data_IF_191162187447
#
_entry.id   IF_191162187447
#
_cell.length_a   1.000
_cell.length_b   1.000
_cell.length_c   1.000
_cell.angle_alpha   90.00
_cell.angle_beta   90.00
_cell.angle_gamma   90.00
#
_symmetry.space_group_name_H-M   'P 1'
#
loop_
_entity.id
_entity.type
_entity.pdbx_description
1 polymer ?
2 non-polymer ?
3 non-polymer ?
4 non-polymer ?
5 non-polymer ?
6 water ?
#
# COMPACT_ATOMS: atom_id res chain seq x y z
N UNK A 1 3.23 -1.95 16.13
CA UNK A 1 4.07 -1.33 17.14
C UNK A 1 4.66 -0.03 16.61
N UNK A 2 5.51 -0.12 15.57
CA UNK A 2 6.15 1.05 14.95
C UNK A 2 5.08 2.02 14.46
N UNK A 3 5.33 3.31 14.58
CA UNK A 3 4.36 4.31 14.16
C UNK A 3 5.05 5.60 13.72
N UNK A 4 4.48 6.30 12.74
CA UNK A 4 5.06 7.55 12.28
C UNK A 4 4.81 8.63 13.32
N UNK A 5 5.79 9.51 13.52
CA UNK A 5 5.65 10.57 14.50
C UNK A 5 5.36 11.93 13.87
N UNK A 6 4.62 11.92 12.76
CA UNK A 6 4.27 13.15 12.06
C UNK A 6 3.01 12.93 11.24
N UNK A 7 2.36 14.02 10.85
CA UNK A 7 1.13 13.94 10.06
C UNK A 7 1.39 14.09 8.56
N UNK A 8 2.41 14.86 8.21
CA UNK A 8 2.75 15.05 6.80
C UNK A 8 3.69 13.95 6.36
N UNK A 9 3.18 13.03 5.56
CA UNK A 9 3.98 11.92 5.08
C UNK A 9 4.07 11.97 3.56
N UNK A 10 5.28 11.81 3.04
CA UNK A 10 5.49 11.84 1.60
C UNK A 10 5.78 10.46 1.03
N UNK A 11 5.45 10.28 -0.24
CA UNK A 11 5.72 9.03 -0.93
C UNK A 11 6.27 9.37 -2.30
N UNK A 12 7.04 8.46 -2.86
CA UNK A 12 7.62 8.65 -4.17
C UNK A 12 7.54 7.33 -4.91
N UNK A 13 7.15 7.39 -6.18
CA UNK A 13 7.06 6.18 -6.97
C UNK A 13 8.42 5.97 -7.62
N UNK A 14 9.16 4.99 -7.10
CA UNK A 14 10.50 4.67 -7.58
C UNK A 14 10.55 4.31 -9.05
N UNK A 15 9.71 3.38 -9.46
CA UNK A 15 9.65 2.95 -10.85
C UNK A 15 8.22 2.50 -11.15
N UNK A 16 7.89 2.39 -12.43
CA UNK A 16 6.55 2.01 -12.84
C UNK A 16 6.44 0.65 -13.49
N UNK A 17 5.34 -0.05 -13.21
CA UNK A 17 5.11 -1.34 -13.82
C UNK A 17 4.67 -1.06 -15.26
N UNK A 18 5.10 -1.91 -16.21
CA UNK A 18 4.73 -1.72 -17.62
C UNK A 18 3.31 -2.22 -17.88
N UNK A 19 2.72 -2.87 -16.88
CA UNK A 19 1.37 -3.42 -16.99
C UNK A 19 0.31 -2.34 -17.18
N UNK A 20 0.56 -1.17 -16.61
CA UNK A 20 -0.39 -0.06 -16.67
C UNK A 20 0.29 1.20 -17.16
N UNK A 21 -0.51 2.20 -17.50
CA UNK A 21 0.06 3.46 -17.93
C UNK A 21 0.52 4.18 -16.67
N UNK A 22 1.53 5.02 -16.82
CA UNK A 22 2.06 5.75 -15.68
C UNK A 22 0.98 6.46 -14.86
N UNK A 23 0.08 7.17 -15.53
CA UNK A 23 -0.96 7.90 -14.81
C UNK A 23 -1.93 6.98 -14.09
N UNK A 24 -2.06 5.75 -14.57
CA UNK A 24 -2.96 4.79 -13.92
C UNK A 24 -2.36 4.40 -12.58
N UNK A 25 -1.04 4.22 -12.57
CA UNK A 25 -0.32 3.86 -11.35
C UNK A 25 -0.39 5.02 -10.36
N UNK A 26 -0.07 6.23 -10.82
CA UNK A 26 -0.12 7.40 -9.95
C UNK A 26 -1.50 7.53 -9.30
N UNK A 27 -2.55 7.38 -10.10
CA UNK A 27 -3.91 7.51 -9.58
C UNK A 27 -4.26 6.43 -8.56
N UNK A 28 -4.03 5.17 -8.91
CA UNK A 28 -4.32 4.06 -8.01
C UNK A 28 -3.62 4.25 -6.66
N UNK A 29 -2.35 4.63 -6.70
CA UNK A 29 -1.60 4.83 -5.46
C UNK A 29 -2.16 6.00 -4.68
N UNK A 30 -2.48 7.09 -5.37
CA UNK A 30 -3.03 8.26 -4.69
C UNK A 30 -4.36 7.92 -4.01
N UNK A 31 -5.21 7.16 -4.70
CA UNK A 31 -6.50 6.78 -4.14
C UNK A 31 -6.30 5.88 -2.91
N UNK A 32 -5.29 5.01 -2.97
CA UNK A 32 -5.02 4.10 -1.86
C UNK A 32 -4.64 4.88 -0.60
N UNK A 33 -3.81 5.91 -0.75
CA UNK A 33 -3.41 6.73 0.39
C UNK A 33 -4.61 7.49 0.94
N UNK A 34 -5.44 8.02 0.04
CA UNK A 34 -6.62 8.77 0.42
C UNK A 34 -7.57 7.96 1.30
N UNK A 35 -7.62 6.65 1.07
CA UNK A 35 -8.48 5.78 1.86
C UNK A 35 -8.10 5.92 3.34
N UNK A 36 -6.80 6.00 3.61
CA UNK A 36 -6.33 6.13 4.98
C UNK A 36 -6.39 7.55 5.53
N UNK A 37 -6.04 8.54 4.71
CA UNK A 37 -6.09 9.92 5.17
C UNK A 37 -7.54 10.35 5.43
N UNK A 38 -8.50 9.65 4.83
CA UNK A 38 -9.91 9.98 5.03
C UNK A 38 -10.40 9.70 6.44
N UNK A 39 -9.71 8.82 7.16
CA UNK A 39 -10.12 8.48 8.50
C UNK A 39 -9.08 8.79 9.57
N UNK A 40 -8.16 9.69 9.25
CA UNK A 40 -7.11 10.09 10.18
C UNK A 40 -6.69 11.52 9.87
N UNK A 41 -5.77 12.08 10.67
CA UNK A 41 -5.28 13.44 10.46
C UNK A 41 -4.08 13.42 9.52
N UNK A 42 -3.75 12.24 9.01
CA UNK A 42 -2.60 12.09 8.12
C UNK A 42 -2.81 12.76 6.77
N UNK A 43 -1.73 13.30 6.22
CA UNK A 43 -1.75 13.94 4.91
C UNK A 43 -0.60 13.38 4.09
N UNK A 44 -0.91 12.94 2.88
CA UNK A 44 0.08 12.34 2.00
C UNK A 44 0.35 13.19 0.77
N UNK A 45 1.62 13.31 0.40
CA UNK A 45 2.02 14.09 -0.76
C UNK A 45 3.02 13.31 -1.59
N UNK A 46 2.85 13.34 -2.91
CA UNK A 46 3.75 12.66 -3.81
C UNK A 46 4.88 13.60 -4.18
N UNK A 47 6.12 13.13 -4.08
CA UNK A 47 7.28 13.95 -4.44
C UNK A 47 8.06 13.24 -5.54
N UNK A 48 8.78 14.00 -6.35
CA UNK A 48 9.55 13.43 -7.45
C UNK A 48 11.05 13.63 -7.28
N UNK A 49 11.44 14.41 -6.28
CA UNK A 49 12.85 14.65 -6.00
C UNK A 49 13.00 14.66 -4.49
N UNK A 50 14.15 14.21 -4.00
CA UNK A 50 14.36 14.18 -2.56
C UNK A 50 13.99 12.83 -1.98
N UNK A 51 14.20 12.67 -0.67
CA UNK A 51 13.90 11.43 0.03
C UNK A 51 12.47 11.41 0.53
N UNK A 52 11.69 10.44 0.05
CA UNK A 52 10.31 10.30 0.47
C UNK A 52 10.25 9.37 1.67
N UNK A 53 9.21 9.49 2.47
CA UNK A 53 9.05 8.62 3.62
C UNK A 53 8.72 7.21 3.13
N UNK A 54 7.79 7.14 2.19
CA UNK A 54 7.35 5.86 1.64
C UNK A 54 7.72 5.73 0.17
N UNK A 55 8.62 4.80 -0.14
CA UNK A 55 9.03 4.57 -1.51
C UNK A 55 8.24 3.40 -2.08
N UNK A 56 7.63 3.62 -3.24
CA UNK A 56 6.84 2.58 -3.90
C UNK A 56 7.70 1.96 -5.00
N UNK A 57 7.86 0.65 -4.96
CA UNK A 57 8.70 -0.04 -5.93
C UNK A 57 8.03 -1.24 -6.56
N UNK A 58 8.24 -1.43 -7.86
CA UNK A 58 7.70 -2.59 -8.56
C UNK A 58 8.91 -3.45 -8.90
N UNK A 59 8.89 -4.71 -8.46
CA UNK A 59 10.01 -5.61 -8.71
C UNK A 59 9.59 -7.07 -8.59
N UNK A 60 10.33 -7.94 -9.26
CA UNK A 60 10.04 -9.37 -9.23
C UNK A 60 11.16 -10.12 -8.52
N UNK A 61 10.87 -11.35 -8.10
CA UNK A 61 11.86 -12.17 -7.43
C UNK A 61 12.73 -11.46 -6.42
N UNK A 62 14.03 -11.73 -6.47
CA UNK A 62 14.99 -11.12 -5.56
C UNK A 62 15.19 -9.68 -6.01
N UNK A 63 14.85 -8.73 -5.15
CA UNK A 63 14.96 -7.33 -5.53
C UNK A 63 15.74 -6.41 -4.59
N UNK A 64 16.68 -6.96 -3.82
CA UNK A 64 17.47 -6.10 -2.97
C UNK A 64 17.25 -6.04 -1.47
N UNK A 65 16.23 -6.73 -0.95
CA UNK A 65 16.00 -6.70 0.50
C UNK A 65 16.02 -8.07 1.15
N UNK A 66 16.44 -9.07 0.40
CA UNK A 66 16.56 -10.43 0.92
C UNK A 66 15.24 -11.13 1.21
N UNK A 67 14.14 -10.59 0.68
CA UNK A 67 12.82 -11.21 0.83
C UNK A 67 12.22 -11.21 -0.56
N UNK A 68 12.65 -12.17 -1.37
CA UNK A 68 12.22 -12.27 -2.75
C UNK A 68 10.76 -12.62 -2.95
N UNK A 69 10.17 -12.06 -4.00
CA UNK A 69 8.79 -12.37 -4.31
C UNK A 69 8.76 -13.77 -4.90
N UNK A 70 7.55 -14.30 -5.13
CA UNK A 70 7.39 -15.67 -5.58
C UNK A 70 6.83 -15.93 -6.97
N UNK A 71 6.91 -14.96 -7.87
CA UNK A 71 6.36 -15.19 -9.20
C UNK A 71 4.88 -14.84 -9.23
N UNK A 72 4.24 -15.07 -10.36
CA UNK A 72 2.82 -14.75 -10.53
C UNK A 72 1.90 -15.43 -9.52
N UNK A 73 1.07 -14.62 -8.86
CA UNK A 73 0.14 -15.14 -7.87
C UNK A 73 0.77 -15.28 -6.49
N UNK A 74 -0.01 -15.77 -5.52
CA UNK A 74 0.50 -15.95 -4.17
C UNK A 74 0.72 -14.62 -3.46
N UNK A 75 1.97 -14.35 -3.08
CA UNK A 75 2.30 -13.09 -2.42
C UNK A 75 2.26 -12.03 -3.52
N UNK A 76 1.51 -10.96 -3.28
CA UNK A 76 1.34 -9.90 -4.28
C UNK A 76 2.23 -8.70 -4.03
N UNK A 77 2.62 -8.50 -2.78
CA UNK A 77 3.44 -7.37 -2.40
C UNK A 77 3.76 -7.47 -0.92
N UNK A 78 4.59 -6.56 -0.43
CA UNK A 78 4.93 -6.50 0.99
C UNK A 78 5.45 -5.11 1.28
N UNK A 79 5.42 -4.71 2.55
CA UNK A 79 5.85 -3.37 2.94
C UNK A 79 6.39 -3.32 4.37
N UNK A 80 7.35 -2.44 4.61
CA UNK A 80 7.92 -2.31 5.95
C UNK A 80 7.12 -1.34 6.80
N UNK A 81 7.05 -1.61 8.10
CA UNK A 81 6.32 -0.74 9.00
C UNK A 81 7.03 0.60 9.11
N UNK A 82 6.41 1.59 9.75
CA UNK A 82 6.96 2.94 9.94
C UNK A 82 8.43 2.95 10.37
N UNK A 83 9.19 3.87 9.79
CA UNK A 83 10.60 3.98 10.12
C UNK A 83 11.39 4.70 9.05
N UNK A 84 12.65 5.01 9.35
CA UNK A 84 13.52 5.69 8.40
C UNK A 84 14.12 4.67 7.44
N UNK A 85 14.86 5.16 6.45
CA UNK A 85 15.46 4.25 5.49
C UNK A 85 14.42 3.42 4.77
N UNK A 86 14.45 2.11 4.99
CA UNK A 86 13.52 1.20 4.33
C UNK A 86 12.11 1.25 4.93
N UNK A 87 12.01 1.72 6.17
CA UNK A 87 10.72 1.80 6.84
C UNK A 87 9.64 2.44 6.00
N UNK A 88 8.46 1.83 6.00
CA UNK A 88 7.35 2.37 5.24
C UNK A 88 7.32 2.02 3.76
N UNK A 89 8.46 1.65 3.18
CA UNK A 89 8.52 1.32 1.75
C UNK A 89 7.59 0.18 1.36
N UNK A 90 6.95 0.32 0.21
CA UNK A 90 6.03 -0.68 -0.29
C UNK A 90 6.54 -1.26 -1.61
N UNK A 91 6.66 -2.58 -1.66
CA UNK A 91 7.15 -3.28 -2.85
C UNK A 91 6.04 -4.12 -3.47
N UNK A 92 5.85 -3.98 -4.78
CA UNK A 92 4.82 -4.72 -5.49
C UNK A 92 5.46 -5.71 -6.47
N UNK A 93 5.08 -6.97 -6.33
CA UNK A 93 5.60 -8.06 -7.15
C UNK A 93 5.28 -7.85 -8.62
N UNK A 94 6.30 -7.52 -9.41
CA UNK A 94 6.11 -7.26 -10.84
C UNK A 94 5.64 -8.49 -11.60
N UNK A 95 5.82 -9.68 -11.02
CA UNK A 95 5.37 -10.88 -11.71
C UNK A 95 3.85 -10.95 -11.73
N UNK A 96 3.19 -10.08 -10.97
CA UNK A 96 1.72 -10.05 -10.99
C UNK A 96 1.38 -9.18 -12.19
N UNK A 97 0.15 -9.29 -12.68
CA UNK A 97 -0.28 -8.45 -13.78
C UNK A 97 -1.18 -7.40 -13.14
N UNK A 98 -0.63 -6.22 -12.88
CA UNK A 98 -1.38 -5.14 -12.24
C UNK A 98 -2.39 -4.48 -13.17
N UNK A 99 -3.57 -4.18 -12.62
CA UNK A 99 -4.63 -3.55 -13.41
C UNK A 99 -5.45 -2.54 -12.62
N UNK A 100 -6.33 -1.84 -13.34
CA UNK A 100 -7.22 -0.85 -12.77
C UNK A 100 -8.61 -1.49 -12.68
N UNK A 101 -8.69 -2.77 -13.05
CA UNK A 101 -9.95 -3.50 -13.05
C UNK A 101 -9.93 -4.84 -12.32
N UNK A 102 -10.93 -5.67 -12.59
CA UNK A 102 -11.07 -6.99 -11.96
C UNK A 102 -10.13 -8.07 -12.47
N UNK A 103 -9.45 -7.80 -13.58
CA UNK A 103 -8.52 -8.78 -14.12
C UNK A 103 -7.17 -8.69 -13.44
N UNK A 104 -6.32 -9.69 -13.64
CA UNK A 104 -5.01 -9.68 -13.01
C UNK A 104 -5.16 -9.40 -11.53
N UNK A 105 -4.31 -8.52 -11.00
CA UNK A 105 -4.38 -8.14 -9.59
C UNK A 105 -4.56 -6.63 -9.52
N UNK A 106 -5.63 -6.20 -8.87
CA UNK A 106 -5.94 -4.78 -8.76
C UNK A 106 -4.91 -4.01 -7.93
N UNK A 107 -4.24 -3.05 -8.56
CA UNK A 107 -3.22 -2.27 -7.86
C UNK A 107 -3.78 -1.47 -6.68
N UNK A 108 -4.85 -0.73 -6.93
CA UNK A 108 -5.45 0.08 -5.87
C UNK A 108 -5.78 -0.71 -4.60
N UNK A 109 -6.50 -1.82 -4.75
CA UNK A 109 -6.88 -2.63 -3.61
C UNK A 109 -5.65 -3.14 -2.86
N UNK A 110 -4.67 -3.63 -3.61
CA UNK A 110 -3.45 -4.15 -3.01
C UNK A 110 -2.67 -3.05 -2.31
N UNK A 111 -2.64 -1.86 -2.93
CA UNK A 111 -1.93 -0.73 -2.36
C UNK A 111 -2.56 -0.30 -1.04
N UNK A 112 -3.88 -0.40 -0.93
CA UNK A 112 -4.54 0.00 0.31
C UNK A 112 -4.03 -0.89 1.45
N UNK A 113 -3.98 -2.19 1.18
CA UNK A 113 -3.50 -3.16 2.15
C UNK A 113 -2.04 -2.87 2.53
N UNK A 114 -1.19 -2.72 1.52
CA UNK A 114 0.23 -2.46 1.77
C UNK A 114 0.48 -1.17 2.55
N UNK A 115 -0.21 -0.10 2.17
CA UNK A 115 -0.04 1.17 2.86
C UNK A 115 -0.50 1.00 4.31
N UNK A 116 -1.44 0.10 4.53
CA UNK A 116 -1.88 -0.15 5.89
C UNK A 116 -0.65 -0.57 6.68
N UNK A 117 0.17 -1.44 6.09
CA UNK A 117 1.40 -1.88 6.75
C UNK A 117 2.37 -0.71 6.89
N UNK A 118 2.54 0.05 5.82
CA UNK A 118 3.43 1.20 5.82
C UNK A 118 3.10 2.14 6.97
N UNK A 119 1.83 2.22 7.33
CA UNK A 119 1.39 3.10 8.40
C UNK A 119 1.48 2.47 9.79
N UNK A 120 1.80 1.18 9.85
CA UNK A 120 1.93 0.54 11.15
C UNK A 120 0.88 -0.50 11.52
N UNK A 121 0.03 -0.88 10.57
CA UNK A 121 -0.99 -1.88 10.86
C UNK A 121 -0.56 -3.28 10.46
N UNK A 122 -0.91 -4.26 11.29
CA UNK A 122 -0.57 -5.64 10.99
C UNK A 122 -1.80 -6.30 10.40
N UNK A 123 -1.75 -7.61 10.20
CA UNK A 123 -2.88 -8.33 9.64
C UNK A 123 -4.03 -8.44 10.63
N UNK A 124 -5.25 -8.48 10.10
CA UNK A 124 -6.44 -8.59 10.93
C UNK A 124 -7.04 -9.97 10.75
N UNK A 125 -7.80 -10.42 11.75
CA UNK A 125 -8.45 -11.72 11.65
C UNK A 125 -9.91 -11.51 11.23
N UNK A 126 -10.29 -10.25 11.02
CA UNK A 126 -11.65 -9.92 10.60
C UNK A 126 -11.72 -10.07 9.08
N UNK A 127 -12.55 -11.01 8.59
CA UNK A 127 -12.75 -11.31 7.17
C UNK A 127 -13.09 -10.09 6.31
N UNK A 128 -13.69 -9.08 6.92
CA UNK A 128 -14.08 -7.87 6.21
C UNK A 128 -12.99 -6.79 6.14
N UNK A 129 -11.95 -6.94 6.95
CA UNK A 129 -10.88 -5.94 6.98
C UNK A 129 -9.99 -5.94 5.75
N UNK A 130 -9.59 -4.75 5.31
CA UNK A 130 -8.71 -4.66 4.16
C UNK A 130 -7.35 -5.26 4.57
N UNK A 131 -7.08 -5.28 5.88
CA UNK A 131 -5.83 -5.84 6.37
C UNK A 131 -5.89 -7.37 6.56
N UNK A 132 -7.01 -7.98 6.20
CA UNK A 132 -7.15 -9.44 6.28
C UNK A 132 -6.17 -9.91 5.21
N UNK A 133 -5.32 -10.91 5.52
CA UNK A 133 -4.33 -11.41 4.55
C UNK A 133 -4.76 -12.15 3.28
N UNK A 134 -6.05 -12.20 2.98
CA UNK A 134 -6.49 -12.88 1.76
C UNK A 134 -7.14 -11.91 0.78
N UNK A 135 -6.57 -11.83 -0.41
CA UNK A 135 -7.06 -10.94 -1.45
C UNK A 135 -8.41 -11.36 -2.03
N UNK A 136 -9.27 -10.37 -2.24
CA UNK A 136 -10.58 -10.59 -2.83
C UNK A 136 -10.98 -9.32 -3.57
N UNK A 137 -11.14 -9.42 -4.88
CA UNK A 137 -11.51 -8.25 -5.66
C UNK A 137 -12.87 -7.68 -5.27
N UNK A 138 -12.95 -6.35 -5.26
CA UNK A 138 -14.18 -5.62 -4.97
C UNK A 138 -14.05 -4.35 -5.80
N UNK A 139 -15.13 -3.94 -6.46
CA UNK A 139 -15.06 -2.74 -7.26
C UNK A 139 -14.64 -1.57 -6.38
N UNK A 140 -13.77 -0.71 -6.90
CA UNK A 140 -13.30 0.43 -6.13
C UNK A 140 -14.44 1.31 -5.63
N UNK A 141 -15.50 1.44 -6.43
CA UNK A 141 -16.64 2.28 -6.06
C UNK A 141 -17.35 1.80 -4.80
N UNK A 142 -17.29 0.51 -4.52
CA UNK A 142 -17.97 0.00 -3.34
C UNK A 142 -17.01 -0.42 -2.23
N UNK A 143 -15.71 -0.33 -2.50
CA UNK A 143 -14.72 -0.69 -1.49
C UNK A 143 -14.79 0.23 -0.29
N UNK A 144 -14.61 -0.33 0.90
CA UNK A 144 -14.60 0.48 2.11
C UNK A 144 -13.87 -0.23 3.24
N UNK A 145 -13.17 0.55 4.05
CA UNK A 145 -12.45 -0.01 5.19
C UNK A 145 -13.48 -0.62 6.12
N UNK A 146 -13.09 -1.62 6.89
CA UNK A 146 -14.02 -2.23 7.83
C UNK A 146 -13.84 -1.48 9.14
N UNK A 147 -14.77 -1.67 10.07
CA UNK A 147 -14.68 -1.00 11.36
C UNK A 147 -13.36 -1.37 12.03
N UNK A 148 -12.92 -2.61 11.82
CA UNK A 148 -11.67 -3.06 12.41
C UNK A 148 -10.48 -2.26 11.88
N UNK A 149 -10.49 -1.97 10.59
CA UNK A 149 -9.42 -1.18 9.97
C UNK A 149 -9.42 0.23 10.58
N UNK A 150 -10.61 0.82 10.64
CA UNK A 150 -10.78 2.17 11.19
C UNK A 150 -10.25 2.25 12.62
N UNK A 151 -10.75 1.37 13.48
CA UNK A 151 -10.32 1.34 14.87
C UNK A 151 -8.80 1.26 14.96
N UNK A 152 -8.22 0.28 14.27
CA UNK A 152 -6.78 0.12 14.30
C UNK A 152 -5.98 1.34 13.87
N UNK A 153 -6.33 1.89 12.71
CA UNK A 153 -5.61 3.05 12.20
C UNK A 153 -5.81 4.28 13.10
N UNK A 154 -7.00 4.44 13.66
CA UNK A 154 -7.25 5.58 14.54
C UNK A 154 -6.62 5.40 15.92
N UNK A 155 -6.39 4.16 16.33
CA UNK A 155 -5.76 3.93 17.63
C UNK A 155 -4.32 4.43 17.53
N UNK A 156 -3.81 4.51 16.31
CA UNK A 156 -2.45 4.97 16.08
C UNK A 156 -2.34 6.47 15.81
N UNK A 157 -3.22 7.01 14.96
CA UNK A 157 -3.15 8.43 14.62
C UNK A 157 -4.35 9.29 15.00
N UNK A 158 -5.38 8.66 15.55
CA UNK A 158 -6.57 9.39 15.97
C UNK A 158 -7.44 9.97 14.88
N UNK A 159 -8.21 10.98 15.27
CA UNK A 159 -9.16 11.74 14.43
C UNK A 159 -10.57 11.18 14.54
X LIG B 1 2.53 -10.67 2.16
X LIG B 1 1.75 -9.54 2.74
X LIG B 1 0.86 -9.63 3.59
X LIG B 1 2.01 -8.24 2.32
X LIG B 1 1.26 -7.18 2.88
X LIG C 1 -6.97 -6.87 0.09
X LIG C 1 -6.70 -7.93 1.09
X LIG C 1 -8.27 -6.40 0.14
X LIG C 1 -5.94 -6.48 -0.79
X LIG C 1 -5.43 -8.53 1.18
X LIG C 1 -7.92 -8.21 1.89
X LIG C 1 -9.23 -7.45 0.96
X LIG C 1 -8.78 -5.38 -0.79
X LIG C 1 -4.66 -7.10 -0.69
X LIG C 1 -4.39 -8.12 0.29
X LIG C 1 -10.10 -6.70 1.81
X LIG C 1 -9.77 -8.36 0.00
X LIG C 1 -3.02 -8.76 0.40
X LIG C 1 -3.04 -10.23 -0.09
X LIG C 1 -2.08 -8.04 -0.40
X LIG C 1 -1.69 -10.81 -0.33
X LIG C 1 -0.72 -8.50 -0.38
X LIG C 1 -1.61 -12.29 -0.41
X LIG C 1 -0.54 -10.03 -0.48
X LIG C 1 -0.94 -12.98 0.77
X LIG C 1 0.57 -10.50 -0.68
X LIG C 1 -0.82 -12.35 2.05
X LIG C 1 -0.43 -14.30 0.62
X LIG C 1 -0.20 -13.02 3.13
X LIG C 1 0.19 -14.97 1.70
X LIG C 1 0.31 -14.33 2.96
X LIG D 1 -0.16 -7.96 4.42
X LIG E 1 10.81 -6.10 -1.06
X LIG F 1 3.56 -13.23 -6.47
X LIG G 1 11.08 4.69 3.77
X LIG H 1 3.79 -7.21 -14.18
X LIG I 1 15.19 -9.95 6.35
#
# INVERSE_FOLDING_TARGET
GPVWRKHYITYRINNYTPDMNREDVDYAIRKAFQVWSNVTPLKFSKINTGMADILVVFARGAHGDFHAFDGKGGILAHAFGPGSGIGGDAHFDEDEFWTTHSGGTNLFLTAVHEIGHSLGLGHSSDPKAVMFPTYKYVDINTFRLSADDIRGIQSLYGD
HAE C1 C2 O2 N O
CP8 C1 C2 N3 C4 C5 C6 S7 C8 C9 C10 O11 O12 C13 C14 O15 N16 C17 C18 C19 C20 O21 C22 C23 C24 C25 C26
ZN ZN
ZN ZN
CA CA
CA CA
CA CA
CA CA
#
